data_IF_283704173378
#
_entry.id   IF_283704173378
#
_cell.length_a   1.000
_cell.length_b   1.000
_cell.length_c   1.000
_cell.angle_alpha   90.00
_cell.angle_beta   90.00
_cell.angle_gamma   90.00
#
_symmetry.space_group_name_H-M   'P 1'
#
loop_
_entity.id
_entity.type
_entity.pdbx_description
1 polymer ?
#
# COMPACT_ATOMS: atom_id res chain seq x y z
N UNK A 1 -29.48 12.44 70.47
CA UNK A 1 -28.09 11.66 70.49
C UNK A 1 -27.08 11.63 69.40
N UNK A 2 -26.27 12.69 69.24
CA UNK A 2 -25.18 12.78 70.44
C UNK A 2 -23.93 11.45 70.17
N UNK A 3 -22.84 11.45 69.49
CA UNK A 3 -22.01 12.06 69.63
C UNK A 3 -20.75 11.62 68.65
N UNK A 4 -20.79 12.86 67.53
CA UNK A 4 -18.75 13.24 67.87
C UNK A 4 -17.64 12.11 67.74
N UNK A 5 -16.85 12.26 66.71
CA UNK A 5 -16.07 13.57 66.34
C UNK A 5 -15.05 13.42 65.20
N UNK A 6 -15.23 14.46 64.79
CA UNK A 6 -13.92 14.57 63.17
C UNK A 6 -12.42 14.42 63.89
N UNK A 7 -12.10 15.00 62.97
CA UNK A 7 -10.93 15.31 62.65
C UNK A 7 -9.74 14.71 61.83
N UNK A 8 -9.53 15.26 60.33
CA UNK A 8 -8.72 16.23 59.79
C UNK A 8 -6.95 16.25 59.50
N UNK A 9 -6.67 16.41 57.82
CA UNK A 9 -5.08 16.52 57.90
C UNK A 9 -4.08 15.37 57.61
N UNK A 10 -3.63 15.09 56.87
CA UNK A 10 -2.62 16.16 55.98
C UNK A 10 -1.96 15.26 54.93
N UNK A 11 -1.72 15.79 53.78
CA UNK A 11 -0.84 15.89 53.16
C UNK A 11 0.66 16.37 53.29
N UNK A 12 1.83 15.70 53.38
CA UNK A 12 2.89 15.94 52.80
C UNK A 12 4.35 15.12 53.41
N UNK A 13 5.27 14.50 52.08
CA UNK A 13 6.42 14.37 52.02
C UNK A 13 7.40 13.66 53.10
N UNK A 14 7.40 12.45 52.84
CA UNK A 14 8.58 12.04 53.11
C UNK A 14 9.54 11.03 51.95
N UNK A 15 10.44 12.69 50.87
CA UNK A 15 11.46 12.16 50.76
C UNK A 15 12.59 12.01 51.77
N UNK A 16 12.85 10.42 51.55
CA UNK A 16 14.70 9.93 51.72
C UNK A 16 14.47 8.75 51.20
N UNK A 17 14.95 7.69 50.84
CA UNK A 17 16.76 7.81 50.73
C UNK A 17 17.51 7.26 49.65
N UNK A 18 18.16 8.92 48.80
CA UNK A 18 18.45 8.62 47.47
C UNK A 18 19.90 7.56 48.12
N UNK A 19 19.95 6.36 47.28
CA UNK A 19 21.00 5.63 47.14
C UNK A 19 22.19 6.18 46.07
N UNK A 20 22.65 6.64 46.12
CA UNK A 20 24.19 7.05 45.29
C UNK A 20 24.20 5.91 44.43
N UNK A 21 24.56 5.56 43.37
CA UNK A 21 24.91 4.93 42.45
C UNK A 21 26.02 5.89 41.51
N UNK A 22 26.75 6.05 41.77
CA UNK A 22 28.27 6.82 40.99
C UNK A 22 28.17 5.65 39.79
N UNK A 23 27.82 6.57 38.92
CA UNK A 23 27.62 6.38 37.30
C UNK A 23 29.50 6.77 37.01
N UNK A 24 29.82 5.83 37.27
CA UNK A 24 31.98 6.09 36.47
C UNK A 24 31.65 6.34 34.62
N UNK A 25 32.76 7.58 34.69
CA UNK A 25 32.86 7.56 33.28
C UNK A 25 32.93 6.37 32.10
N UNK A 26 32.72 6.29 31.08
CA UNK A 26 32.46 5.76 29.92
C UNK A 26 33.70 5.99 29.25
N UNK A 27 34.85 5.07 29.42
CA UNK A 27 35.92 5.42 28.59
C UNK A 27 35.71 5.50 27.15
N UNK A 28 35.94 6.84 26.69
CA UNK A 28 35.88 7.13 25.48
C UNK A 28 37.02 6.32 24.55
N UNK A 29 36.35 5.50 23.26
CA UNK A 29 37.81 5.15 22.56
C UNK A 29 38.64 5.86 22.34
N UNK A 30 40.31 5.62 22.41
CA UNK A 30 41.51 6.14 21.97
C UNK A 30 41.45 6.84 20.59
N UNK A 31 40.58 6.47 19.87
CA UNK A 31 40.26 6.73 18.16
C UNK A 31 39.51 8.40 17.84
N UNK A 32 38.73 8.44 19.31
CA UNK A 32 38.01 9.54 19.42
C UNK A 32 38.82 10.85 20.25
N UNK A 33 39.92 10.45 20.58
CA UNK A 33 40.72 11.67 21.09
C UNK A 33 41.90 12.32 19.97
N UNK A 34 42.17 11.65 19.36
CA UNK A 34 42.82 11.54 17.90
C UNK A 34 42.05 12.81 17.11
N UNK A 35 40.86 12.42 16.61
CA UNK A 35 40.36 13.14 15.81
C UNK A 35 40.06 14.87 16.10
N UNK A 36 40.18 14.71 17.33
CA UNK A 36 39.97 16.43 17.98
C UNK A 36 40.85 17.10 17.93
N UNK A 37 42.31 16.39 17.75
CA UNK A 37 43.69 16.96 18.50
C UNK A 37 44.28 17.79 17.45
N UNK A 38 43.84 17.32 16.24
CA UNK A 38 43.84 17.58 14.60
C UNK A 38 43.40 19.07 14.32
N UNK A 39 42.22 19.22 14.86
CA UNK A 39 41.36 20.31 14.05
C UNK A 39 41.84 21.65 14.39
N UNK A 40 42.51 22.02 15.33
CA UNK A 40 43.00 23.17 16.43
C UNK A 40 44.18 23.44 15.93
N UNK A 41 45.13 23.86 14.81
CA UNK A 41 46.10 24.34 14.39
C UNK A 41 46.03 25.11 13.21
N UNK A 42 45.65 26.49 13.37
CA UNK A 42 45.54 26.98 12.36
C UNK A 42 46.91 27.85 12.11
N UNK A 43 48.01 27.41 11.30
CA UNK A 43 49.43 27.99 10.91
C UNK A 43 49.59 27.96 9.35
N UNK A 44 49.68 28.99 8.79
CA UNK A 44 50.11 29.41 7.74
C UNK A 44 49.86 28.96 5.97
N UNK A 45 48.97 29.67 5.27
CA UNK A 45 49.72 31.07 4.35
C UNK A 45 50.44 30.24 3.08
N UNK A 46 50.25 30.26 1.95
CA UNK A 46 51.28 30.23 0.63
C UNK A 46 51.86 28.98 -0.20
N UNK A 47 51.23 28.86 -1.12
CA UNK A 47 51.84 28.82 -2.32
C UNK A 47 50.81 28.41 -3.17
N UNK A 48 50.77 29.27 -4.34
CA UNK A 48 49.83 28.54 -5.68
C UNK A 48 50.92 28.55 -6.57
N UNK A 49 51.46 26.88 -6.63
CA UNK A 49 52.16 26.69 -8.29
C UNK A 49 51.50 25.41 -8.87
N UNK A 50 50.72 25.78 -10.10
CA UNK A 50 50.81 24.98 -11.42
C UNK A 50 50.98 23.21 -11.14
N UNK A 51 49.85 22.62 -11.50
CA UNK A 51 49.81 21.19 -11.77
C UNK A 51 49.22 21.45 -12.84
N UNK A 52 49.25 20.94 -14.42
CA UNK A 52 48.29 20.75 -15.26
C UNK A 52 47.55 19.40 -15.15
N UNK A 53 46.14 19.78 -15.68
CA UNK A 53 45.26 18.87 -15.84
C UNK A 53 46.19 17.68 -17.24
N UNK A 54 46.44 16.36 -16.54
CA UNK A 54 47.01 15.14 -17.83
C UNK A 54 45.11 15.42 -18.49
N UNK A 55 45.38 15.22 -19.82
CA UNK A 55 44.04 15.10 -20.70
C UNK A 55 43.72 13.64 -20.83
N UNK A 56 42.89 12.84 -20.16
CA UNK A 56 42.01 11.75 -20.57
C UNK A 56 41.68 11.64 -22.21
N UNK A 57 42.61 10.39 -22.48
CA UNK A 57 42.07 10.19 -24.26
C UNK A 57 40.59 10.00 -24.39
N UNK A 58 39.64 10.89 -25.37
CA UNK A 58 38.22 10.60 -25.48
C UNK A 58 38.08 8.92 -26.04
N UNK A 59 37.21 8.69 -25.38
CA UNK A 59 36.44 7.63 -25.41
C UNK A 59 35.68 7.91 -26.53
N UNK A 60 35.39 7.31 -27.64
CA UNK A 60 34.52 7.01 -29.02
C UNK A 60 33.22 7.45 -28.83
N UNK A 61 32.86 8.11 -29.24
CA UNK A 61 31.03 8.30 -29.50
C UNK A 61 30.03 6.82 -29.51
N UNK A 62 29.91 6.61 -28.64
CA UNK A 62 28.44 5.71 -28.33
C UNK A 62 27.62 7.06 -28.37
N UNK A 63 26.76 6.89 -29.52
CA UNK A 63 25.57 7.62 -29.43
C UNK A 63 25.11 7.43 -28.42
N UNK A 64 24.49 8.48 -28.25
CA UNK A 64 23.42 8.97 -27.22
C UNK A 64 21.62 8.90 -27.57
N UNK A 65 22.00 7.17 -27.30
CA UNK A 65 20.52 6.98 -27.05
C UNK A 65 19.79 8.16 -26.27
N UNK A 66 19.31 9.46 -26.64
CA UNK A 66 18.15 10.12 -25.93
C UNK A 66 17.56 8.90 -25.39
N UNK A 67 16.99 9.55 -23.92
CA UNK A 67 16.61 8.78 -22.97
C UNK A 67 14.98 9.13 -23.25
N UNK A 68 14.17 8.51 -24.14
CA UNK A 68 13.27 8.40 -24.22
C UNK A 68 12.05 8.50 -23.31
N UNK A 69 10.91 9.53 -23.03
CA UNK A 69 10.38 9.56 -21.90
C UNK A 69 10.04 7.96 -20.96
N UNK A 70 10.37 8.38 -20.26
CA UNK A 70 10.01 7.07 -19.25
C UNK A 70 8.96 5.79 -19.94
N UNK A 71 10.04 4.82 -19.96
CA UNK A 71 9.19 3.77 -21.16
C UNK A 71 7.99 3.36 -19.66
N UNK A 72 7.04 4.18 -20.09
CA UNK A 72 5.86 3.59 -18.91
C UNK A 72 4.70 2.43 -20.04
N UNK A 73 4.90 1.13 -18.94
CA UNK A 73 4.62 0.36 -19.49
C UNK A 73 2.95 0.33 -19.63
N UNK A 74 2.47 -0.47 -20.69
CA UNK A 74 1.20 -0.59 -21.40
C UNK A 74 0.60 -0.66 -20.20
N UNK A 75 -0.66 -0.61 -20.11
CA UNK A 75 -1.99 -0.35 -19.25
C UNK A 75 -3.01 -1.40 -20.19
N UNK A 76 -3.37 -1.93 -19.41
CA UNK A 76 -4.71 -2.69 -19.99
C UNK A 76 -5.74 -2.67 -20.51
N UNK A 77 -6.39 -1.50 -19.73
CA UNK A 77 -7.04 -0.67 -20.09
C UNK A 77 -7.07 0.87 -20.23
N UNK A 78 -7.13 1.54 -20.71
CA UNK A 78 -7.41 3.04 -21.10
C UNK A 78 -8.24 3.63 -20.19
N UNK A 79 -8.61 4.89 -19.23
CA UNK A 79 -10.23 5.69 -18.61
C UNK A 79 -10.09 6.47 -19.98
N UNK A 80 -11.56 6.17 -20.48
CA UNK A 80 -12.19 7.59 -20.57
C UNK A 80 -11.72 8.56 -21.08
N UNK A 81 -11.13 9.30 -19.79
CA UNK A 81 -11.29 10.48 -19.59
C UNK A 81 -9.82 10.71 -18.76
N UNK A 82 -8.21 10.53 -19.71
CA UNK A 82 -6.74 10.85 -19.02
C UNK A 82 -6.93 11.69 -17.96
N UNK A 83 -7.79 12.84 -18.06
CA UNK A 83 -7.13 14.11 -17.41
C UNK A 83 -7.98 13.84 -16.07
N UNK A 84 -9.54 13.30 -16.15
CA UNK A 84 -10.25 13.02 -15.00
C UNK A 84 -10.30 11.49 -14.42
N UNK A 85 -8.55 11.36 -14.38
CA UNK A 85 -8.37 9.76 -14.22
C UNK A 85 -6.77 9.42 -13.68
N UNK A 86 -6.76 8.77 -12.44
CA UNK A 86 -5.58 8.75 -12.25
C UNK A 86 -5.15 7.23 -12.26
N UNK A 87 -3.81 6.52 -12.30
CA UNK A 87 -3.28 5.33 -12.55
C UNK A 87 -2.09 5.15 -11.41
N UNK A 88 -2.45 3.66 -11.04
CA UNK A 88 -1.48 3.07 -10.56
C UNK A 88 -1.25 1.72 -10.57
N UNK A 89 -0.33 1.11 -10.69
CA UNK A 89 0.47 -0.35 -11.06
C UNK A 89 0.96 -0.61 -10.11
N UNK A 90 1.31 -1.93 -9.82
CA UNK A 90 2.51 -2.70 -8.58
C UNK A 90 2.91 -4.09 -9.67
N UNK A 91 4.14 -4.05 -10.30
CA UNK A 91 4.62 -4.72 -11.08
C UNK A 91 5.62 -6.15 -10.29
N UNK A 92 5.31 -7.58 -10.58
CA UNK A 92 5.98 -8.74 -9.87
C UNK A 92 5.53 -8.84 -8.42
N UNK A 93 4.27 -8.58 -7.76
CA UNK A 93 4.21 -8.18 -5.93
C UNK A 93 4.21 -9.76 -6.30
N UNK A 94 4.68 -9.90 -5.08
CA UNK A 94 5.27 -11.63 -4.32
C UNK A 94 3.63 -11.73 -3.28
N UNK A 95 2.61 -11.61 -4.29
CA UNK A 95 1.42 -11.73 -3.36
C UNK A 95 0.51 -13.19 -4.01
N UNK A 96 0.03 -14.03 -3.30
CA UNK A 96 -0.37 -14.61 -4.47
C UNK A 96 -1.76 -14.73 -5.33
N UNK A 97 -1.57 -14.82 -6.61
CA UNK A 97 -2.34 -14.32 -7.35
C UNK A 97 -3.90 -14.40 -7.68
N UNK A 98 -4.07 -15.77 -7.14
CA UNK A 98 -5.63 -16.37 -6.63
C UNK A 98 -6.28 -14.97 -5.56
N UNK A 99 -5.69 -15.25 -4.67
CA UNK A 99 -6.26 -14.39 -3.80
C UNK A 99 -6.31 -12.80 -3.90
N UNK A 100 -5.21 -12.59 -4.71
CA UNK A 100 -5.02 -10.86 -4.95
C UNK A 100 -6.20 -10.49 -5.90
N UNK A 101 -6.41 -11.17 -7.00
CA UNK A 101 -7.37 -11.39 -7.86
C UNK A 101 -8.80 -11.16 -7.33
N UNK A 102 -9.47 -12.48 -6.29
CA UNK A 102 -10.80 -12.32 -5.61
C UNK A 102 -10.49 -10.62 -4.89
N UNK A 103 -9.53 -10.36 -4.15
CA UNK A 103 -9.75 -9.32 -3.18
C UNK A 103 -9.89 -7.99 -4.15
N UNK A 104 -9.16 -7.98 -5.61
CA UNK A 104 -9.54 -6.91 -6.33
C UNK A 104 -10.37 -6.78 -7.06
N UNK A 105 -11.71 -8.30 -7.38
CA UNK A 105 -12.86 -8.74 -7.93
C UNK A 105 -13.90 -7.88 -6.73
N UNK A 106 -13.80 -7.68 -5.35
CA UNK A 106 -14.68 -7.45 -4.61
C UNK A 106 -14.66 -6.13 -3.79
N UNK A 107 -13.04 -5.22 -5.20
CA UNK A 107 -13.30 -3.82 -4.61
C UNK A 107 -13.55 -3.08 -5.73
N UNK A 108 -13.84 -3.65 -6.86
CA UNK A 108 -14.51 -2.64 -8.44
C UNK A 108 -15.70 -1.85 -7.90
N UNK A 109 -16.08 -1.15 -8.52
CA UNK A 109 -16.41 -0.28 -8.47
C UNK A 109 -16.89 0.25 -6.78
N UNK A 110 -16.03 0.44 -5.92
CA UNK A 110 -16.30 1.02 -4.85
C UNK A 110 -15.64 2.50 -4.75
N UNK A 111 -15.86 3.56 -4.01
CA UNK A 111 -15.28 4.84 -3.90
C UNK A 111 -13.97 4.44 -3.08
N UNK A 112 -13.29 5.34 -3.44
CA UNK A 112 -11.95 5.22 -2.26
C UNK A 112 -11.71 4.97 -1.08
N UNK A 113 -12.59 5.82 -0.06
CA UNK A 113 -12.20 5.63 1.34
C UNK A 113 -13.27 4.91 1.65
N UNK A 114 -14.47 3.61 0.81
CA UNK A 114 -14.82 2.79 1.51
C UNK A 114 -13.72 1.68 0.86
N UNK A 115 -13.07 1.63 0.18
CA UNK A 115 -12.25 0.21 -0.22
C UNK A 115 -10.75 0.33 0.76
N UNK A 116 -10.61 1.60 1.19
CA UNK A 116 -9.63 1.52 2.34
C UNK A 116 -10.23 0.90 3.88
N UNK A 117 -11.54 1.27 4.03
CA UNK A 117 -11.82 0.97 5.34
C UNK A 117 -12.07 -0.62 5.59
N UNK A 118 -12.69 -1.04 4.20
CA UNK A 118 -13.02 -2.08 4.00
C UNK A 118 -12.37 -3.12 3.46
N UNK A 119 -10.49 -2.49 3.49
CA UNK A 119 -9.53 -3.59 3.27
C UNK A 119 -8.93 -3.47 4.78
N UNK A 120 -9.21 -2.44 5.72
CA UNK A 120 -8.33 -2.38 7.10
C UNK A 120 -9.55 -3.51 7.75
N UNK A 121 -10.31 -3.41 7.85
CA UNK A 121 -11.53 -4.47 8.10
C UNK A 121 -11.03 -5.93 8.14
N UNK A 122 -10.50 -6.29 6.66
CA UNK A 122 -10.28 -7.89 6.15
C UNK A 122 -8.74 -7.82 7.40
N UNK A 123 -8.05 -6.85 6.93
CA UNK A 123 -6.98 -7.06 8.33
C UNK A 123 -7.31 -7.82 9.56
N UNK A 124 -7.70 -6.87 10.14
CA UNK A 124 -8.63 -6.79 11.52
C UNK A 124 -9.46 -8.53 11.39
N UNK A 125 -9.86 -8.90 9.93
CA UNK A 125 -10.77 -10.11 10.37
C UNK A 125 -12.55 -9.88 10.29
N UNK A 126 -12.42 -8.93 10.50
CA UNK A 126 -14.44 -8.63 10.42
C UNK A 126 -14.78 -8.28 9.52
N UNK A 127 -13.81 -7.78 8.01
CA UNK A 127 -14.80 -8.52 7.31
C UNK A 127 -14.38 -9.39 6.06
N UNK A 128 -15.15 -10.56 5.59
CA UNK A 128 -14.85 -11.55 4.75
C UNK A 128 -14.37 -10.66 3.20
N UNK A 129 -13.90 -11.40 2.38
CA UNK A 129 -13.56 -11.30 1.06
C UNK A 129 -14.11 -12.57 0.14
N UNK A 130 -15.10 -12.38 -0.58
CA UNK A 130 -16.03 -13.27 -0.87
C UNK A 130 -15.13 -14.04 -2.27
N UNK A 131 -14.85 -15.45 -2.40
CA UNK A 131 -14.33 -15.86 -3.22
C UNK A 131 -15.13 -16.33 -4.13
N UNK A 132 -15.11 -16.25 -5.40
CA UNK A 132 -16.10 -16.19 -6.64
C UNK A 132 -15.82 -17.35 -7.48
N UNK A 133 -14.47 -17.90 -7.96
CA UNK A 133 -13.80 -18.24 -9.54
C UNK A 133 -12.92 -19.56 -8.66
N UNK A 134 -12.32 -18.80 -7.30
CA UNK A 134 -11.59 -19.72 -7.22
C UNK A 134 -11.90 -20.55 -5.64
N UNK A 135 -12.92 -21.34 -5.93
CA UNK A 135 -14.03 -21.81 -4.87
C UNK A 135 -13.05 -23.29 -4.30
N UNK A 136 -12.65 -24.28 -5.57
CA UNK A 136 -12.48 -25.55 -4.79
C UNK A 136 -11.81 -25.88 -4.02
N UNK A 137 -12.66 -26.18 -2.72
CA UNK A 137 -11.66 -26.05 -1.27
C UNK A 137 -11.79 -25.04 -0.33
N UNK A 138 -12.46 -24.00 -1.00
CA UNK A 138 -12.65 -23.18 0.32
C UNK A 138 -13.46 -22.80 1.29
N UNK A 139 -13.09 -22.53 2.84
CA UNK A 139 -13.70 -22.42 3.68
C UNK A 139 -15.40 -21.69 3.53
N UNK A 140 -15.99 -22.06 4.58
CA UNK A 140 -17.30 -21.32 4.30
C UNK A 140 -17.29 -19.82 5.40
N UNK A 141 -17.96 -18.97 5.27
CA UNK A 141 -17.94 -18.03 6.55
C UNK A 141 -19.33 -17.14 6.38
N UNK A 142 -19.85 -16.97 7.67
CA UNK A 142 -21.54 -16.42 7.66
C UNK A 142 -21.03 -14.77 6.70
N UNK A 143 -20.40 -14.01 7.40
CA UNK A 143 -19.73 -12.92 6.59
C UNK A 143 -19.83 -12.98 5.04
N UNK A 144 -19.92 -13.86 4.19
CA UNK A 144 -19.60 -14.00 2.67
C UNK A 144 -20.96 -14.07 2.09
N UNK A 145 -21.71 -14.54 3.55
CA UNK A 145 -23.21 -14.89 2.47
C UNK A 145 -23.51 -13.07 2.14
N UNK A 146 -23.23 -12.54 3.09
CA UNK A 146 -24.27 -11.08 2.39
C UNK A 146 -23.64 -10.62 0.99
N UNK A 147 -22.80 -10.54 0.67
CA UNK A 147 -21.97 -10.41 -0.38
C UNK A 147 -22.01 -11.36 -1.91
N UNK A 148 -21.82 -12.50 -1.35
CA UNK A 148 -22.24 -13.71 -2.69
C UNK A 148 -23.15 -14.74 -1.88
N UNK A 149 -23.73 -15.41 -2.98
CA UNK A 149 -24.83 -16.55 -2.39
C UNK A 149 -23.45 -18.09 -2.63
N UNK A 150 -22.57 -17.52 -2.96
CA UNK A 150 -22.10 -19.29 -2.82
C UNK A 150 -21.26 -19.40 -1.09
N UNK A 151 -21.32 -18.26 -0.61
CA UNK A 151 -21.17 -18.14 1.16
C UNK A 151 -19.60 -18.16 1.49
N UNK A 152 -18.82 -18.89 0.17
CA UNK A 152 -17.33 -18.63 0.74
C UNK A 152 -16.59 -17.74 0.46
N UNK A 153 -15.77 -17.64 1.53
CA UNK A 153 -14.85 -16.25 1.78
C UNK A 153 -13.57 -16.27 2.55
N UNK A 154 -12.53 -15.59 3.06
CA UNK A 154 -11.29 -15.80 3.13
C UNK A 154 -11.09 -14.34 3.75
N UNK A 155 -9.91 -14.23 4.52
CA UNK A 155 -8.80 -12.95 4.96
C UNK A 155 -7.43 -12.69 4.52
N UNK A 156 -7.38 -12.63 2.82
CA UNK A 156 -6.25 -12.66 2.87
C UNK A 156 -5.19 -11.28 2.59
N UNK A 157 -4.48 -11.50 3.79
CA UNK A 157 -4.30 -10.81 4.62
C UNK A 157 -2.87 -9.93 3.65
N UNK A 158 -2.04 -11.10 3.55
CA UNK A 158 -1.11 -10.36 2.31
C UNK A 158 -1.71 -9.40 1.23
N UNK A 159 -2.62 -9.89 0.60
CA UNK A 159 -3.09 -9.40 -0.53
C UNK A 159 -3.30 -8.33 -0.40
N UNK A 160 -4.68 -7.85 0.94
CA UNK A 160 -5.02 -6.61 1.24
C UNK A 160 -4.13 -5.67 1.48
N UNK A 161 -3.08 -6.02 2.00
CA UNK A 161 -1.69 -5.07 2.45
C UNK A 161 -1.23 -4.38 0.96
N UNK A 162 -0.67 -5.22 0.15
CA UNK A 162 0.09 -4.94 -1.29
C UNK A 162 -1.21 -3.79 -2.25
N UNK A 163 -2.71 -4.01 -1.53
CA UNK A 163 -3.51 -3.44 -2.98
C UNK A 163 -3.18 -2.28 -1.88
N UNK A 164 -4.24 -2.04 -0.32
CA UNK A 164 -4.25 -0.86 0.43
C UNK A 164 -2.91 -0.07 -0.18
N UNK A 165 -1.56 -0.88 0.27
CA UNK A 165 -0.57 0.20 -0.69
C UNK A 165 -0.33 1.25 -2.00
N UNK A 166 -1.22 0.51 -2.30
CA UNK A 166 -1.27 0.74 -3.72
C UNK A 166 -2.81 1.82 -4.13
N UNK A 167 -3.67 1.67 -3.28
CA UNK A 167 -4.42 2.94 -2.82
C UNK A 167 -3.94 4.07 -2.66
N UNK A 168 -3.13 3.78 -1.93
CA UNK A 168 -2.59 5.23 -1.40
C UNK A 168 -1.82 5.84 -2.08
N UNK A 169 -0.74 5.18 -3.08
CA UNK A 169 -0.48 5.41 -3.83
C UNK A 169 -1.39 6.12 -5.13
N UNK A 170 -2.47 5.71 -5.66
CA UNK A 170 -3.21 6.28 -5.78
C UNK A 170 -3.78 7.51 -5.73
N UNK A 171 -4.08 7.49 -4.73
CA UNK A 171 -4.49 8.64 -3.83
C UNK A 171 -3.74 10.14 -4.17
N UNK A 172 -2.05 9.47 -3.77
CA UNK A 172 -0.75 10.51 -3.89
C UNK A 172 -1.05 11.05 -5.31
N UNK A 173 -1.46 10.25 -6.20
CA UNK A 173 -1.53 10.35 -7.91
C UNK A 173 -2.55 11.27 -8.16
N UNK A 174 -3.79 11.32 -7.51
CA UNK A 174 -4.83 11.99 -7.90
C UNK A 174 -4.39 13.35 -7.09
N UNK A 175 -3.85 13.48 -5.66
CA UNK A 175 -3.75 14.76 -5.29
C UNK A 175 -2.59 15.76 -6.00
N UNK A 176 -1.68 14.80 -6.95
CA UNK A 176 -1.17 15.45 -7.66
C UNK A 176 -1.37 16.07 -9.18
N UNK A 177 -2.37 15.20 -9.74
CA UNK A 177 -3.30 15.67 -10.83
C UNK A 177 -4.38 16.88 -10.75
N UNK A 178 -4.30 17.42 -8.90
CA UNK A 178 -5.77 18.19 -8.70
C UNK A 178 -6.53 17.33 -8.80
N UNK A 179 -7.07 16.13 -8.43
CA UNK A 179 -8.51 16.03 -8.98
C UNK A 179 -8.96 15.41 -7.18
N UNK A 180 -10.14 15.89 -7.21
CA UNK A 180 -10.96 15.58 -5.29
C UNK A 180 -10.86 13.98 -5.34
N UNK A 181 -10.48 13.79 -4.07
CA UNK A 181 -9.92 12.75 -3.57
C UNK A 181 -11.12 11.78 -3.01
N UNK A 182 -12.26 12.42 -2.33
CA UNK A 182 -13.43 12.31 -1.81
C UNK A 182 -14.59 11.77 -2.95
N UNK A 183 -14.36 12.25 -4.28
CA UNK A 183 -15.39 12.17 -5.27
C UNK A 183 -14.86 10.72 -6.50
N UNK A 184 -13.81 10.02 -5.91
CA UNK A 184 -12.94 9.34 -6.30
C UNK A 184 -13.45 7.69 -6.34
N UNK A 185 -13.76 7.04 -7.29
CA UNK A 185 -13.96 5.30 -7.22
C UNK A 185 -12.94 4.90 -7.91
N UNK A 186 -13.11 3.51 -8.16
CA UNK A 186 -12.39 2.35 -8.55
C UNK A 186 -12.85 1.67 -9.91
N UNK A 187 -12.70 2.57 -11.26
CA UNK A 187 -12.99 2.61 -12.06
C UNK A 187 -13.13 1.55 -12.84
N UNK A 188 -11.27 0.35 -12.78
CA UNK A 188 -10.99 -0.75 -12.98
C UNK A 188 -10.02 -0.96 -12.52
N UNK A 189 -10.43 -2.27 -11.89
CA UNK A 189 -8.73 -3.01 -11.26
C UNK A 189 -8.90 -4.09 -11.83
N UNK A 190 -7.37 -4.68 -12.31
CA UNK A 190 -7.36 -5.83 -13.27
C UNK A 190 -6.17 -6.67 -12.28
N UNK A 191 -5.88 -7.73 -12.11
CA UNK A 191 -4.81 -8.37 -11.37
C UNK A 191 -4.67 -9.46 -12.97
N UNK A 192 -3.05 -10.06 -13.39
CA UNK A 192 -2.17 -10.70 -14.04
C UNK A 192 -1.41 -11.33 -13.39
N UNK A 193 -1.31 -12.51 -13.94
CA UNK A 193 -0.33 -13.24 -13.03
C UNK A 193 1.12 -12.79 -14.32
N UNK A 194 2.22 -12.96 -13.09
CA UNK A 194 3.33 -12.40 -13.24
C UNK A 194 3.84 -13.78 -13.90
N UNK A 195 5.45 -13.30 -13.86
CA UNK A 195 6.19 -14.73 -14.10
C UNK A 195 6.78 -15.44 -13.24
N UNK A 196 6.54 -16.87 -12.96
CA UNK A 196 6.27 -17.83 -11.96
C UNK A 196 7.74 -17.84 -11.68
N UNK A 197 8.11 -17.69 -10.24
CA UNK A 197 9.74 -17.80 -9.81
C UNK A 197 10.06 -19.29 -9.84
N UNK A 198 10.75 -19.99 -10.50
CA UNK A 198 11.45 -21.19 -10.17
C UNK A 198 12.01 -21.37 -9.08
N UNK A 199 11.92 -22.73 -8.14
CA UNK A 199 12.16 -23.39 -7.11
C UNK A 199 11.86 -25.08 -7.27
N UNK A 200 12.80 -25.94 -7.30
CA UNK A 200 12.45 -26.96 -7.17
C UNK A 200 12.53 -27.76 -5.62
N UNK A 201 11.79 -28.93 -5.68
CA UNK A 201 11.80 -29.61 -4.15
C UNK A 201 11.93 -30.89 -4.50
N UNK A 202 12.71 -31.76 -3.64
CA UNK A 202 12.89 -33.05 -3.29
C UNK A 202 11.73 -33.90 -3.02
N UNK A 203 11.13 -34.85 -3.57
CA UNK A 203 10.13 -35.91 -3.08
C UNK A 203 10.66 -37.45 -2.98
N UNK A 204 10.00 -37.87 -1.90
CA UNK A 204 10.18 -39.51 -2.02
C UNK A 204 10.42 -40.34 -3.47
N UNK A 205 11.25 -41.58 -3.04
CA UNK A 205 11.58 -42.05 -4.03
C UNK A 205 12.59 -41.24 -5.46
N UNK A 206 13.54 -39.97 -4.86
CA UNK A 206 14.16 -39.38 -5.95
C UNK A 206 13.59 -38.53 -6.56
N UNK A 207 12.47 -38.56 -6.55
CA UNK A 207 11.08 -37.24 -7.19
C UNK A 207 11.49 -36.28 -7.50
N UNK A 208 11.54 -35.58 -8.46
CA UNK A 208 11.62 -33.69 -8.09
C UNK A 208 10.22 -33.35 -8.95
N UNK A 209 9.74 -32.35 -8.16
CA UNK A 209 8.84 -32.19 -8.44
C UNK A 209 8.70 -29.92 -8.19
N UNK A 210 8.20 -28.98 -9.22
CA UNK A 210 8.00 -27.70 -8.77
C UNK A 210 7.67 -27.30 -7.62
N UNK A 211 8.12 -26.45 -6.95
CA UNK A 211 7.36 -25.78 -5.77
C UNK A 211 7.39 -24.36 -6.33
N UNK A 212 6.58 -23.40 -7.14
CA UNK A 212 7.18 -22.04 -7.77
C UNK A 212 5.98 -21.28 -7.03
N UNK A 213 6.34 -19.68 -6.89
CA UNK A 213 5.41 -18.67 -6.22
C UNK A 213 4.94 -18.17 -7.92
N UNK A 214 3.46 -18.05 -7.49
CA UNK A 214 2.42 -17.46 -8.63
C UNK A 214 2.45 -15.59 -8.31
N UNK A 215 3.41 -14.97 -8.28
CA UNK A 215 3.39 -13.36 -8.07
C UNK A 215 2.24 -12.95 -9.32
N UNK A 216 2.55 -11.13 -8.93
CA UNK A 216 1.32 -10.95 -10.06
C UNK A 216 1.18 -9.49 -10.36
N UNK A 217 1.32 -9.13 -11.27
CA UNK A 217 1.04 -7.43 -11.71
C UNK A 217 -0.51 -6.95 -11.36
N UNK A 218 -0.30 -5.81 -10.16
CA UNK A 218 -1.49 -5.28 -10.12
C UNK A 218 -2.01 -4.15 -11.13
N UNK A 219 -2.84 -3.53 -11.43
CA UNK A 219 -3.25 -2.19 -12.23
C UNK A 219 -4.59 -1.67 -11.89
N UNK A 220 -4.51 -0.11 -11.47
CA UNK A 220 -5.78 0.07 -10.79
C UNK A 220 -5.85 1.12 -11.75
N UNK A 221 -7.48 2.01 -12.13
CA UNK A 221 -7.61 3.10 -12.31
C UNK A 221 -8.80 3.62 -11.53
N UNK A 222 -8.15 5.08 -10.93
CA UNK A 222 -9.14 5.63 -10.32
C UNK A 222 -10.36 6.62 -11.27
N UNK A 223 -11.37 6.98 -11.25
CA UNK A 223 -11.84 8.12 -12.17
C UNK A 223 -12.53 8.92 -11.00
N UNK A 224 -12.85 9.89 -11.30
CA UNK A 224 -13.78 10.83 -10.54
C UNK A 224 -15.43 10.75 -11.32
N UNK A 225 -16.14 10.60 -10.30
CA UNK A 225 -17.14 10.40 -10.38
C UNK A 225 -18.01 11.70 -11.08
N UNK A 226 -18.19 11.72 -12.14
CA UNK A 226 -19.22 12.80 -12.77
C UNK A 226 -20.61 12.55 -11.95
N UNK A 227 -21.11 14.03 -11.77
CA UNK A 227 -21.86 14.32 -10.87
C UNK A 227 -23.54 13.71 -11.58
N UNK A 228 -23.85 12.72 -11.65
CA UNK A 228 -25.27 12.70 -12.37
C UNK A 228 -26.47 13.79 -12.35
N UNK A 229 -26.53 14.59 -13.72
CA UNK A 229 -27.66 15.76 -13.54
C UNK A 229 -28.92 14.73 -13.61
N UNK A 230 -29.56 15.38 -12.45
CA UNK A 230 -30.73 14.96 -12.11
C UNK A 230 -31.66 14.64 -13.36
N UNK A 231 -32.15 12.93 -13.81
CA UNK A 231 -32.87 12.68 -14.79
C UNK A 231 -34.04 14.07 -14.34
N UNK A 232 -34.56 14.71 -15.10
CA UNK A 232 -36.03 15.18 -15.58
C UNK A 232 -37.13 14.22 -14.40
N UNK A 233 -37.90 14.77 -13.83
CA UNK A 233 -38.93 13.53 -13.29
C UNK A 233 -39.65 12.94 -14.48
N UNK A 234 -40.18 11.58 -14.20
CA UNK A 234 -40.60 11.25 -15.39
C UNK A 234 -42.06 11.44 -15.11
N UNK A 235 -42.40 12.12 -16.45
CA UNK A 235 -43.65 12.51 -16.56
C UNK A 235 -44.62 11.01 -16.46
N UNK A 236 -45.40 11.14 -15.53
CA UNK A 236 -46.23 10.37 -15.02
C UNK A 236 -47.17 9.29 -16.34
N UNK A 237 -46.35 8.67 -17.52
CA UNK A 237 -46.97 7.70 -17.95
C UNK A 237 -47.81 6.56 -17.63
N UNK A 238 -49.25 7.00 -18.32
CA UNK A 238 -50.23 6.45 -17.56
C UNK A 238 -50.10 4.25 -16.82
N UNK A 239 -50.74 3.70 -16.47
CA UNK A 239 -49.89 2.14 -16.05
C UNK A 239 -50.81 1.60 -17.20
N UNK A 240 -49.85 0.83 -17.93
CA UNK A 240 -50.11 0.33 -19.12
C UNK A 240 -51.15 -1.40 -18.63
N UNK A 241 -52.25 -1.21 -18.97
CA UNK A 241 -53.30 -2.54 -18.60
C UNK A 241 -52.81 -3.74 -18.97
N UNK A 242 -52.53 -4.60 -18.07
CA UNK A 242 -52.15 -5.88 -18.42
C UNK A 242 -53.02 -6.42 -19.21
N UNK A 243 -52.73 -6.84 -20.29
CA UNK A 243 -53.82 -7.79 -20.89
C UNK A 243 -53.94 -9.34 -20.39
N UNK A 244 -55.38 -9.37 -19.74
CA UNK A 244 -55.80 -11.02 -19.17
C UNK A 244 -55.11 -11.85 -20.46
N UNK A 245 -54.42 -12.84 -19.61
CA UNK A 245 -54.86 -14.19 -20.31
C UNK A 245 -55.75 -15.39 -20.50
N UNK A 246 -56.57 -15.02 -21.69
CA UNK A 246 -57.52 -15.37 -22.22
C UNK A 246 -56.97 -17.05 -22.52
#
# INVERSE_FOLDING_TARGET
MGSSHEIFRKQHNTESRAQIFQKGPVKKSTAQLIFQHCYNQNIFQYNTETLAPKQTPSISSCRGTAASPEAMVKYSNEPENPTKSCKARGSDLRAHFKNTRETAHALRKMPLNKAKSYLEDVLAHKQAIPFTRFCRGVGRTAQAKNRHSNGQGRWPVKSAKFILDLLKNAESNAEVKGLDVDSLYITHIQVNQAQKQRRRTYRAHGRINPYMSHPCHIELVLSEKEESVKKEPETQLAPRKTKASS
#
